data_IF_202653288010
#
_entry.id   IF_202653288010
#
_cell.length_a   1.000
_cell.length_b   1.000
_cell.length_c   1.000
_cell.angle_alpha   90.00
_cell.angle_beta   90.00
_cell.angle_gamma   90.00
#
_symmetry.space_group_name_H-M   'P 1'
#
loop_
_entity.id
_entity.type
_entity.pdbx_description
1 polymer ?
#
# COMPACT_ATOMS: atom_id res chain seq x y z
N UNK A 1 -2.21 -28.03 20.28
CA UNK A 1 -3.13 -27.13 20.59
C UNK A 1 -3.37 -25.52 20.40
N UNK A 2 -3.47 -25.20 19.39
CA UNK A 2 -4.03 -23.71 18.97
C UNK A 2 -4.95 -22.75 19.87
N UNK A 3 -4.80 -22.42 21.12
CA UNK A 3 -5.49 -21.45 21.51
C UNK A 3 -6.08 -20.36 20.75
N UNK A 4 -7.29 -20.57 20.39
CA UNK A 4 -8.00 -20.08 19.77
C UNK A 4 -8.25 -18.12 20.09
N UNK A 5 -7.61 -17.20 20.58
CA UNK A 5 -7.61 -16.15 21.16
C UNK A 5 -8.54 -15.62 19.96
N UNK A 6 -9.99 -15.15 20.22
CA UNK A 6 -11.03 -14.47 20.11
C UNK A 6 -10.78 -12.94 20.52
N UNK A 7 -10.85 -12.37 18.68
CA UNK A 7 -10.48 -10.96 19.05
C UNK A 7 -12.04 -10.37 18.90
N UNK A 8 -12.09 -9.29 19.73
CA UNK A 8 -13.66 -8.80 20.01
C UNK A 8 -13.37 -7.19 19.12
N UNK A 9 -14.18 -7.50 18.27
CA UNK A 9 -14.52 -5.53 17.72
C UNK A 9 -15.93 -4.85 18.28
N UNK A 10 -15.42 -3.46 18.67
CA UNK A 10 -16.14 -3.38 19.18
C UNK A 10 -17.40 -2.41 17.92
N UNK A 11 -18.58 -2.84 17.85
CA UNK A 11 -19.04 -2.05 16.50
C UNK A 11 -19.78 -1.27 17.29
N UNK A 12 -20.18 0.37 17.11
CA UNK A 12 -20.79 1.11 17.65
C UNK A 12 -22.40 1.69 16.44
N UNK A 13 -22.92 1.07 17.21
CA UNK A 13 -24.27 1.80 16.17
C UNK A 13 -24.86 3.03 16.59
N UNK A 14 -25.54 3.35 16.27
CA UNK A 14 -25.60 4.74 15.94
C UNK A 14 -26.52 5.83 17.19
N UNK A 15 -25.64 7.08 16.89
CA UNK A 15 -25.92 8.39 17.60
C UNK A 15 -26.60 8.85 18.94
N UNK A 16 -27.35 7.91 19.95
CA UNK A 16 -28.17 7.92 20.92
C UNK A 16 -28.29 6.75 22.10
N UNK A 17 -28.28 5.45 21.49
CA UNK A 17 -28.02 4.31 22.15
C UNK A 17 -27.03 3.68 22.46
N UNK A 18 -25.49 3.36 23.44
CA UNK A 18 -24.80 2.51 23.17
C UNK A 18 -25.19 1.05 23.46
N UNK A 19 -25.95 0.57 22.56
CA UNK A 19 -26.92 -0.87 23.10
C UNK A 19 -25.39 -1.50 22.36
N UNK A 20 -25.12 -2.39 23.62
CA UNK A 20 -24.21 -2.90 23.54
C UNK A 20 -24.53 -4.36 23.31
N UNK A 21 -24.74 -4.85 21.38
CA UNK A 21 -24.58 -5.63 20.73
C UNK A 21 -23.30 -5.55 19.95
N UNK A 22 -22.54 -6.51 20.96
CA UNK A 22 -21.08 -6.69 20.67
C UNK A 22 -21.38 -7.97 19.50
N UNK A 23 -21.81 -7.48 18.34
CA UNK A 23 -20.96 -8.35 17.26
C UNK A 23 -19.64 -8.51 17.27
N UNK A 24 -19.19 -9.91 17.73
CA UNK A 24 -18.37 -10.34 18.03
C UNK A 24 -17.69 -11.07 16.97
N UNK A 25 -16.73 -10.28 16.22
CA UNK A 25 -16.12 -10.89 14.65
C UNK A 25 -14.58 -11.71 15.29
N UNK A 26 -14.87 -13.21 15.27
CA UNK A 26 -13.82 -13.92 16.00
C UNK A 26 -12.65 -13.33 14.78
N UNK A 27 -11.38 -13.27 14.67
CA UNK A 27 -10.19 -13.10 13.97
C UNK A 27 -9.06 -14.56 14.82
N UNK A 28 -8.86 -15.53 13.72
CA UNK A 28 -7.76 -16.84 13.97
C UNK A 28 -6.53 -15.93 14.10
N UNK A 29 -5.67 -15.94 15.59
CA UNK A 29 -4.80 -15.33 16.08
C UNK A 29 -3.32 -16.28 15.05
N UNK A 30 -2.51 -15.35 13.85
CA UNK A 30 -1.35 -16.10 13.69
C UNK A 30 -0.07 -15.30 14.68
N UNK A 31 0.28 -16.79 14.92
CA UNK A 31 1.75 -16.65 16.14
C UNK A 31 2.19 -15.45 15.54
N UNK A 32 2.60 -14.60 16.66
CA UNK A 32 3.37 -13.07 16.17
C UNK A 32 4.38 -13.28 16.75
N UNK A 33 5.40 -14.02 16.45
CA UNK A 33 6.65 -14.41 16.94
C UNK A 33 7.55 -13.36 16.33
N UNK A 34 8.53 -12.95 17.12
CA UNK A 34 10.07 -12.35 16.73
C UNK A 34 9.67 -11.90 14.85
N UNK A 35 9.59 -13.31 13.98
CA UNK A 35 9.79 -12.84 12.69
C UNK A 35 9.01 -12.12 12.20
N UNK A 36 7.46 -11.65 12.82
CA UNK A 36 6.31 -10.73 12.27
C UNK A 36 6.83 -10.16 11.87
N UNK A 37 7.59 -9.23 12.33
CA UNK A 37 7.85 -7.58 11.70
C UNK A 37 9.06 -7.78 10.48
N UNK A 38 9.42 -8.39 10.44
CA UNK A 38 10.33 -8.82 9.09
C UNK A 38 9.87 -9.31 7.98
N UNK A 39 8.70 -9.84 8.13
CA UNK A 39 7.21 -10.54 6.82
C UNK A 39 7.02 -9.17 6.63
N UNK A 40 6.38 -8.10 7.66
CA UNK A 40 5.73 -7.18 7.45
C UNK A 40 6.82 -5.94 6.61
N UNK A 41 7.96 -5.88 6.94
CA UNK A 41 8.50 -4.91 6.50
C UNK A 41 9.27 -5.36 5.07
N UNK A 42 9.64 -6.71 4.42
CA UNK A 42 9.40 -7.49 3.48
C UNK A 42 8.39 -7.02 2.11
N UNK A 43 7.22 -7.04 3.01
CA UNK A 43 6.03 -6.70 1.83
C UNK A 43 5.84 -5.00 1.86
N UNK A 44 6.31 -4.50 2.69
CA UNK A 44 6.35 -2.99 2.52
C UNK A 44 7.38 -2.50 1.60
N UNK A 45 8.83 -3.45 1.96
CA UNK A 45 9.80 -2.39 0.85
C UNK A 45 9.44 -2.91 -0.46
N UNK A 46 8.78 -3.93 -0.62
CA UNK A 46 7.90 -4.54 -1.59
C UNK A 46 7.00 -3.99 -2.69
N UNK A 47 6.05 -3.28 -1.62
CA UNK A 47 5.01 -2.38 -2.55
C UNK A 47 5.46 -1.02 -2.52
N UNK A 48 6.84 -1.09 -1.76
CA UNK A 48 7.14 0.66 -2.20
C UNK A 48 8.10 0.79 -3.25
N UNK A 49 8.81 -0.34 -4.10
CA UNK A 49 9.78 -1.07 -4.73
C UNK A 49 8.66 -0.99 -5.80
N UNK A 50 7.85 -1.87 -6.24
CA UNK A 50 6.68 -1.59 -7.17
C UNK A 50 6.05 -0.57 -7.36
N UNK A 51 5.81 0.19 -6.67
CA UNK A 51 5.78 1.72 -6.53
C UNK A 51 6.31 2.67 -7.57
N UNK A 52 7.48 2.58 -7.87
CA UNK A 52 8.44 3.43 -8.59
C UNK A 52 8.61 3.23 -9.78
N UNK A 53 8.46 4.02 -10.48
CA UNK A 53 8.42 4.16 -11.94
C UNK A 53 9.76 3.85 -12.22
N UNK A 54 10.68 3.04 -12.86
CA UNK A 54 11.91 3.49 -13.13
C UNK A 54 12.31 3.44 -14.71
N UNK A 55 12.22 4.93 -15.41
CA UNK A 55 12.21 5.26 -16.53
C UNK A 55 13.81 5.79 -16.68
N UNK A 56 14.66 5.86 -15.62
CA UNK A 56 15.78 6.17 -15.63
C UNK A 56 16.45 4.84 -16.94
N UNK A 57 17.13 6.30 -17.93
CA UNK A 57 17.71 5.11 -18.63
C UNK A 57 19.43 5.49 -19.40
N UNK A 58 19.90 5.41 -19.04
CA UNK A 58 21.39 5.86 -20.03
C UNK A 58 21.61 5.21 -21.29
N UNK A 59 22.54 5.75 -22.38
CA UNK A 59 23.29 4.55 -23.80
C UNK A 59 24.23 4.55 -23.63
N UNK A 60 24.32 3.09 -23.33
CA UNK A 60 25.06 2.29 -23.78
C UNK A 60 26.45 2.68 -24.74
N UNK A 61 27.51 1.70 -24.74
CA UNK A 61 28.57 2.19 -25.56
C UNK A 61 28.02 1.56 -26.97
N UNK A 62 27.19 0.46 -26.96
CA UNK A 62 26.38 -0.45 -27.94
C UNK A 62 25.14 0.35 -28.55
N UNK A 63 24.40 1.06 -27.86
CA UNK A 63 23.55 2.10 -28.11
C UNK A 63 23.36 3.42 -28.73
N UNK A 64 25.08 3.92 -28.50
CA UNK A 64 25.03 5.47 -28.62
C UNK A 64 25.40 5.26 -30.28
N UNK A 65 24.75 6.26 -31.25
CA UNK A 65 25.43 5.82 -32.70
C UNK A 65 26.69 6.32 -32.89
N UNK A 66 26.94 5.68 -33.82
CA UNK A 66 28.73 5.90 -34.78
C UNK A 66 29.43 4.53 -34.48
N UNK A 67 31.02 4.65 -34.23
CA UNK A 67 31.86 4.11 -33.90
C UNK A 67 31.54 2.66 -34.67
N UNK A 68 31.89 1.82 -34.51
CA UNK A 68 32.32 0.29 -35.57
C UNK A 68 33.38 0.02 -35.89
N UNK A 69 33.56 1.06 -36.63
CA UNK A 69 35.13 1.11 -37.00
C UNK A 69 36.71 1.50 -35.88
N UNK A 70 37.44 0.58 -36.38
CA UNK A 70 38.86 1.38 -35.30
C UNK A 70 39.10 2.70 -35.97
N UNK A 71 39.39 3.44 -34.91
CA UNK A 71 39.72 4.71 -35.37
C UNK A 71 41.22 5.45 -35.55
N UNK A 72 42.39 4.04 -35.21
CA UNK A 72 43.52 3.88 -36.03
C UNK A 72 44.06 2.36 -35.87
N UNK A 73 45.29 2.65 -36.16
CA UNK A 73 45.75 1.25 -35.95
C UNK A 73 46.46 0.97 -34.91
N UNK A 74 46.55 -0.42 -34.54
CA UNK A 74 47.08 -0.90 -33.35
C UNK A 74 48.78 -0.17 -32.65
N UNK A 75 49.29 0.38 -33.22
CA UNK A 75 50.95 0.59 -32.91
C UNK A 75 51.38 1.64 -34.32
N UNK A 76 51.94 2.53 -34.59
CA UNK A 76 52.73 3.64 -35.08
C UNK A 76 52.39 4.98 -35.40
N UNK A 77 51.29 4.84 -34.37
CA UNK A 77 50.60 6.28 -34.17
C UNK A 77 51.23 7.46 -33.23
N UNK A 78 52.00 6.64 -32.17
CA UNK A 78 52.46 7.50 -31.12
C UNK A 78 51.12 7.79 -30.20
N UNK A 79 50.05 7.31 -30.19
CA UNK A 79 48.61 7.73 -29.65
C UNK A 79 48.31 6.82 -28.62
N UNK A 80 47.65 6.64 -27.60
CA UNK A 80 47.01 5.38 -26.70
C UNK A 80 45.94 4.49 -27.45
N UNK A 81 45.84 3.39 -26.73
CA UNK A 81 45.41 2.79 -28.15
C UNK A 81 43.61 2.95 -27.86
N UNK A 82 43.20 2.99 -28.87
CA UNK A 82 41.36 2.98 -29.06
C UNK A 82 40.88 2.00 -30.24
N UNK A 83 39.99 1.58 -29.43
CA UNK A 83 38.99 0.37 -30.03
C UNK A 83 37.61 0.96 -30.59
N UNK A 84 37.64 2.12 -29.85
CA UNK A 84 36.12 2.44 -30.74
C UNK A 84 36.23 4.23 -30.41
N UNK A 85 35.36 5.01 -31.39
CA UNK A 85 35.26 6.69 -30.83
C UNK A 85 33.94 6.46 -29.48
N UNK A 86 32.98 5.45 -29.33
CA UNK A 86 32.29 5.58 -28.89
C UNK A 86 32.14 5.18 -27.18
N UNK A 87 33.87 4.69 -26.92
CA UNK A 87 34.51 4.31 -25.35
C UNK A 87 33.88 5.14 -24.73
N UNK A 88 33.45 4.64 -23.37
CA UNK A 88 32.97 5.69 -22.19
C UNK A 88 34.22 6.59 -21.83
N UNK A 89 35.18 6.50 -22.33
CA UNK A 89 36.36 7.32 -22.24
C UNK A 89 36.93 8.91 -22.79
N UNK A 90 35.49 8.45 -24.00
CA UNK A 90 35.75 9.64 -25.04
C UNK A 90 34.40 10.61 -24.51
N UNK A 91 34.32 11.76 -24.79
CA UNK A 91 33.49 12.71 -24.87
C UNK A 91 32.75 12.08 -25.69
N UNK A 92 31.26 11.94 -25.19
CA UNK A 92 29.87 11.96 -26.23
C UNK A 92 30.18 10.35 -26.43
N UNK A 93 31.01 9.64 -25.69
CA UNK A 93 30.71 8.52 -25.20
C UNK A 93 29.77 7.21 -24.71
N UNK A 94 29.52 6.19 -24.52
CA UNK A 94 29.06 5.27 -23.59
C UNK A 94 28.89 5.54 -22.02
N UNK A 95 27.82 5.69 -21.30
CA UNK A 95 28.11 5.18 -19.93
C UNK A 95 28.43 3.75 -19.85
N UNK A 96 28.96 4.15 -18.57
CA UNK A 96 29.36 2.48 -17.91
C UNK A 96 28.69 2.04 -16.68
N UNK A 97 28.16 1.28 -16.27
CA UNK A 97 27.04 1.23 -15.44
C UNK A 97 26.09 2.45 -14.99
N UNK A 98 25.80 3.27 -15.96
CA UNK A 98 24.38 4.38 -15.90
C UNK A 98 23.53 3.27 -15.10
N UNK A 99 22.12 4.15 -15.12
CA UNK A 99 20.99 3.81 -14.67
C UNK A 99 20.52 2.78 -15.94
N UNK A 100 19.57 1.73 -15.46
CA UNK A 100 18.76 1.25 -16.62
C UNK A 100 17.82 0.58 -15.86
N UNK A 101 16.58 0.82 -17.14
CA UNK A 101 14.95 0.53 -16.28
C UNK A 101 14.97 -1.29 -15.98
N UNK A 102 14.73 -1.16 -14.38
CA UNK A 102 14.42 -1.94 -12.97
C UNK A 102 13.23 -2.68 -13.20
N UNK A 103 13.55 -3.80 -13.25
CA UNK A 103 12.55 -5.15 -12.96
C UNK A 103 11.42 -4.87 -11.76
N UNK A 104 10.30 -5.13 -11.78
CA UNK A 104 9.78 -5.60 -10.32
C UNK A 104 10.21 -6.40 -9.55
N UNK A 105 10.45 -6.13 -8.24
CA UNK A 105 10.71 -7.56 -6.91
C UNK A 105 9.50 -8.34 -6.94
N UNK A 106 9.63 -9.39 -6.60
CA UNK A 106 8.33 -10.80 -6.29
C UNK A 106 8.32 -10.91 -4.98
N UNK A 107 7.06 -10.97 -4.25
CA UNK A 107 6.95 -11.96 -2.98
C UNK A 107 5.62 -13.09 -2.95
N UNK A 108 6.01 -13.83 -1.97
CA UNK A 108 5.04 -15.52 -2.28
C UNK A 108 3.62 -14.22 -1.88
N UNK A 109 2.74 -14.90 -2.65
CA UNK A 109 0.91 -14.36 -2.27
C UNK A 109 0.65 -14.68 -1.00
N UNK A 110 1.22 -16.20 -0.56
CA UNK A 110 1.10 -16.78 1.52
C UNK A 110 1.51 -15.62 2.44
N UNK A 111 3.05 -15.21 2.31
CA UNK A 111 3.53 -14.10 2.89
C UNK A 111 2.63 -12.98 3.15
N UNK A 112 2.72 -12.45 1.79
CA UNK A 112 1.77 -10.94 1.53
C UNK A 112 0.40 -11.20 2.56
N UNK A 113 -0.20 -12.26 2.38
CA UNK A 113 -1.36 -12.18 3.09
C UNK A 113 -1.05 -12.33 4.49
N UNK A 114 -0.14 -13.19 4.94
CA UNK A 114 0.73 -13.29 6.62
C UNK A 114 0.83 -11.98 6.86
N UNK A 115 1.68 -11.42 6.23
CA UNK A 115 2.08 -9.47 6.26
C UNK A 115 0.86 -8.76 6.71
N UNK A 116 -0.61 -8.80 5.83
CA UNK A 116 -1.79 -8.06 6.31
C UNK A 116 -1.92 -8.80 7.54
N UNK A 117 -2.58 -10.10 7.94
CA UNK A 117 -3.06 -10.82 9.03
C UNK A 117 -2.28 -10.00 10.32
N UNK A 118 -1.13 -10.09 10.43
CA UNK A 118 0.08 -9.21 11.56
C UNK A 118 -0.86 -8.16 11.63
N UNK A 119 -0.38 -7.60 10.64
CA UNK A 119 -0.45 -5.88 10.59
C UNK A 119 -1.76 -5.40 10.97
N UNK A 120 -3.17 -6.11 10.63
CA UNK A 120 -4.55 -6.23 11.05
C UNK A 120 -4.76 -6.37 12.96
N UNK A 121 -3.68 -7.50 13.32
CA UNK A 121 -3.75 -7.64 14.75
C UNK A 121 -3.22 -6.98 15.21
N UNK A 122 -1.94 -6.08 14.82
CA UNK A 122 -1.12 -5.34 15.52
C UNK A 122 -1.86 -4.19 15.43
N UNK A 123 -2.92 -3.85 14.75
CA UNK A 123 -3.72 -2.26 14.54
C UNK A 123 -5.01 -2.97 15.39
N UNK A 124 -5.82 -4.33 15.94
CA UNK A 124 -6.77 -3.98 16.59
C UNK A 124 -7.31 -2.87 17.33
N UNK A 125 -6.70 -2.28 18.36
CA UNK A 125 -7.06 -1.24 19.21
C UNK A 125 -7.36 0.12 18.61
N UNK A 126 -7.06 0.00 17.18
CA UNK A 126 -6.95 1.42 16.58
C UNK A 126 -8.02 1.24 15.54
N UNK A 127 -8.74 0.15 15.10
CA UNK A 127 -9.95 -0.20 14.74
C UNK A 127 -11.46 -0.49 15.37
N UNK A 128 -11.93 0.51 14.51
CA UNK A 128 -13.56 0.51 15.52
C UNK A 128 -14.40 0.45 14.04
N UNK A 129 -15.60 -0.97 14.33
CA UNK A 129 -16.36 -0.92 13.67
C UNK A 129 -17.98 -0.36 13.57
N UNK A 130 -18.09 0.21 12.28
CA UNK A 130 -18.96 0.78 11.74
C UNK A 130 -20.32 0.25 11.11
N UNK A 131 -21.40 -0.09 11.49
CA UNK A 131 -22.47 -0.62 10.96
C UNK A 131 -22.30 -0.04 9.28
N UNK A 132 -23.04 1.06 9.44
CA UNK A 132 -22.93 1.92 7.62
C UNK A 132 -22.82 3.90 7.79
N UNK A 133 -21.95 4.03 6.68
CA UNK A 133 -21.91 5.06 6.46
C UNK A 133 -22.82 5.77 5.66
N UNK A 134 -23.55 6.64 6.29
CA UNK A 134 -24.99 6.97 5.43
C UNK A 134 -23.93 8.06 4.73
N UNK A 135 -24.84 7.77 3.19
CA UNK A 135 -24.18 8.28 1.62
C UNK A 135 -25.57 8.83 1.01
N UNK A 136 -26.12 10.40 0.62
CA UNK A 136 -26.74 10.48 -0.30
C UNK A 136 -26.23 9.47 -1.79
N UNK A 137 -27.11 8.67 -2.64
CA UNK A 137 -26.51 8.35 -3.71
C UNK A 137 -26.86 9.39 -4.71
N UNK A 138 -27.63 10.17 -5.02
CA UNK A 138 -28.24 11.55 -5.54
C UNK A 138 -27.17 12.78 -5.69
N UNK A 139 -26.31 12.93 -4.10
CA UNK A 139 -26.18 14.11 -4.03
C UNK A 139 -24.91 13.68 -3.27
N UNK A 140 -23.91 13.79 -3.82
CA UNK A 140 -22.70 13.53 -2.68
C UNK A 140 -21.73 14.29 -1.70
N UNK A 141 -22.27 14.47 -0.44
CA UNK A 141 -21.96 15.44 0.69
C UNK A 141 -20.48 15.12 1.80
N UNK A 142 -19.60 16.02 1.50
CA UNK A 142 -18.42 15.69 2.44
C UNK A 142 -19.39 15.53 3.94
N UNK A 143 -19.96 16.92 3.92
CA UNK A 143 -20.66 17.63 5.62
C UNK A 143 -21.08 16.38 5.86
N UNK A 144 -22.44 15.80 5.27
CA UNK A 144 -22.95 14.41 5.45
C UNK A 144 -22.23 13.14 6.15
N UNK A 145 -21.19 12.76 5.30
CA UNK A 145 -20.10 11.70 6.22
C UNK A 145 -19.31 12.29 7.59
N UNK A 146 -18.80 13.88 7.31
CA UNK A 146 -18.29 14.19 8.25
C UNK A 146 -19.49 13.70 9.64
N UNK A 147 -20.61 14.53 9.92
CA UNK A 147 -21.63 14.18 10.80
C UNK A 147 -21.90 13.06 11.24
N UNK A 148 -21.75 11.81 10.06
CA UNK A 148 -22.15 10.05 10.55
C UNK A 148 -21.07 10.17 11.12
N UNK A 149 -20.01 10.41 11.10
CA UNK A 149 -18.29 9.98 11.41
C UNK A 149 -18.91 10.02 12.93
N UNK A 150 -18.93 11.42 13.02
CA UNK A 150 -19.13 12.13 14.59
C UNK A 150 -19.91 11.35 15.29
N UNK A 151 -21.37 11.26 14.82
CA UNK A 151 -22.25 10.30 14.78
C UNK A 151 -22.06 8.84 15.80
N UNK A 152 -20.55 8.22 15.44
CA UNK A 152 -20.15 7.39 16.30
C UNK A 152 -19.01 7.62 17.31
N UNK A 153 -19.03 9.28 17.45
CA UNK A 153 -17.48 9.89 18.81
C UNK A 153 -17.10 8.83 17.91
N UNK A 154 -16.22 9.35 16.63
CA UNK A 154 -15.12 9.57 15.84
C UNK A 154 -14.93 10.70 15.33
N UNK A 155 -13.55 11.15 15.51
CA UNK A 155 -13.18 12.65 14.90
C UNK A 155 -12.05 11.99 13.77
N UNK A 156 -12.51 12.69 12.09
CA UNK A 156 -12.12 12.59 11.38
C UNK A 156 -11.07 14.31 11.24
N UNK A 157 -10.97 15.24 11.69
CA UNK A 157 -10.75 16.71 11.32
C UNK A 157 -9.75 16.88 12.20
N UNK A 158 -9.07 15.75 13.00
CA UNK A 158 -7.58 15.89 14.05
C UNK A 158 -6.74 15.58 13.33
N UNK A 159 -6.83 15.97 12.46
CA UNK A 159 -5.60 15.80 11.05
C UNK A 159 -4.78 14.27 11.06
N UNK A 160 -4.95 13.31 12.10
CA UNK A 160 -4.63 12.49 12.07
C UNK A 160 -5.05 11.63 10.76
N UNK A 161 -4.12 10.13 10.42
CA UNK A 161 -4.63 9.67 9.42
C UNK A 161 -5.61 8.62 8.95
N UNK A 162 -6.58 8.49 9.13
CA UNK A 162 -7.68 7.73 9.16
C UNK A 162 -8.14 7.46 7.72
N UNK A 163 -8.19 5.63 7.88
CA UNK A 163 -8.24 4.61 7.06
C UNK A 163 -9.86 4.42 7.14
N UNK A 164 -10.50 4.33 5.93
CA UNK A 164 -12.46 3.97 5.73
C UNK A 164 -12.20 2.53 4.95
N UNK A 165 -12.43 2.22 5.46
CA UNK A 165 -12.60 0.34 4.84
C UNK A 165 -14.20 0.15 4.17
N UNK A 166 -14.38 0.07 3.43
CA UNK A 166 -15.75 -0.80 3.01
C UNK A 166 -15.56 -1.81 1.94
N UNK A 167 -17.14 -2.12 2.22
CA UNK A 167 -16.99 -3.44 1.04
C UNK A 167 -16.72 -3.31 -0.57
N UNK A 168 -17.90 -2.06 -1.02
CA UNK A 168 -17.34 -1.55 -2.45
C UNK A 168 -17.45 -0.31 -2.32
N UNK A 169 -16.74 0.45 -3.39
CA UNK A 169 -16.50 2.11 -3.51
C UNK A 169 -17.30 2.58 -4.06
N UNK A 170 -18.33 2.84 -3.31
CA UNK A 170 -19.54 3.75 -4.85
C UNK A 170 -18.69 5.07 -5.29
N UNK A 171 -19.16 5.45 -6.17
CA UNK A 171 -18.88 6.75 -6.77
C UNK A 171 -19.16 8.09 -5.93
N UNK A 172 -20.23 7.68 -5.37
CA UNK A 172 -21.00 9.10 -4.52
C UNK A 172 -20.23 9.04 -2.81
N UNK A 173 -19.79 8.02 -2.57
CA UNK A 173 -18.89 7.86 -1.13
C UNK A 173 -17.97 8.36 -1.52
N UNK A 174 -16.92 8.14 -2.69
CA UNK A 174 -15.35 8.14 -3.33
C UNK A 174 -15.42 10.03 -3.21
N UNK A 175 -16.82 10.20 -4.14
CA UNK A 175 -16.52 12.21 -3.75
C UNK A 175 -16.91 12.64 -3.00
N UNK A 176 -17.49 12.21 -2.05
CA UNK A 176 -17.44 12.71 -0.65
C UNK A 176 -16.45 12.58 0.32
N UNK A 177 -15.31 11.47 0.03
CA UNK A 177 -14.72 11.54 1.11
C UNK A 177 -13.04 12.43 0.09
N UNK A 178 -12.94 12.17 -1.45
CA UNK A 178 -11.90 12.70 -1.68
C UNK A 178 -11.25 14.10 -1.61
N UNK A 179 -12.09 15.10 -0.79
CA UNK A 179 -11.21 16.29 -0.89
C UNK A 179 -10.87 16.26 0.66
N UNK A 180 -10.64 15.00 1.42
CA UNK A 180 -10.45 14.88 3.10
C UNK A 180 -8.85 14.48 3.02
N UNK A 181 -7.70 15.12 2.79
CA UNK A 181 -6.33 14.73 2.97
C UNK A 181 -5.84 13.89 3.81
N UNK A 182 -6.68 13.58 4.78
CA UNK A 182 -6.28 12.99 5.73
C UNK A 182 -6.88 11.27 6.04
N UNK A 183 -8.15 11.18 5.05
CA UNK A 183 -8.55 10.22 4.29
C UNK A 183 -8.51 9.48 3.79
N UNK A 184 -8.26 7.71 4.15
CA UNK A 184 -8.09 7.41 2.62
C UNK A 184 -9.25 6.54 2.49
N UNK A 185 -9.92 6.38 1.57
CA UNK A 185 -11.10 5.52 1.03
C UNK A 185 -10.65 3.89 0.16
N UNK A 186 -10.84 2.88 1.32
CA UNK A 186 -10.16 1.52 0.65
C UNK A 186 -11.52 0.94 0.21
N UNK A 187 -11.91 -0.48 -0.51
CA UNK A 187 -12.76 -1.28 -0.53
C UNK A 187 -11.69 -2.73 0.09
N UNK A 188 -12.34 -3.22 1.00
CA UNK A 188 -11.90 -4.73 1.06
C UNK A 188 -11.31 -5.51 0.89
N UNK A 189 -11.56 -5.43 -0.62
CA UNK A 189 -10.62 -6.39 -1.90
C UNK A 189 -9.19 -5.83 -2.43
N UNK A 190 -9.24 -4.49 -2.26
CA UNK A 190 -8.12 -3.35 -1.94
C UNK A 190 -7.33 -3.35 -1.01
N UNK A 191 -7.20 -4.18 0.14
CA UNK A 191 -6.31 -3.89 1.25
C UNK A 191 -4.45 -3.83 1.15
N UNK A 192 -4.25 -2.54 1.24
CA UNK A 192 -2.70 -2.99 0.67
C UNK A 192 -2.39 -2.29 2.72
N UNK A 193 -0.59 -2.76 2.34
CA UNK A 193 0.42 -2.75 3.39
C UNK A 193 0.47 -1.27 4.26
N UNK A 194 0.92 -0.53 2.89
CA UNK A 194 1.06 0.89 3.52
C UNK A 194 -0.17 1.81 3.63
N UNK A 195 -0.88 1.43 3.63
CA UNK A 195 -2.43 2.21 3.89
C UNK A 195 -2.62 1.71 5.23
N UNK A 196 -2.35 0.62 5.83
CA UNK A 196 -2.74 0.23 7.03
C UNK A 196 -1.71 0.57 8.01
N UNK A 197 -1.24 0.74 7.56
CA UNK A 197 0.29 1.32 8.50
C UNK A 197 -0.04 2.59 8.55
N UNK A 198 -0.05 3.22 7.43
CA UNK A 198 0.03 4.88 7.36
C UNK A 198 -1.49 4.88 8.42
N UNK A 199 -2.67 4.49 8.42
CA UNK A 199 -3.38 4.93 9.34
C UNK A 199 -2.70 5.31 10.42
N UNK A 200 -3.59 6.26 11.50
CA UNK A 200 -3.18 6.14 13.01
C UNK A 200 -4.71 5.17 13.49
N UNK A 201 -5.99 5.48 12.64
CA UNK A 201 -7.36 5.35 12.83
C UNK A 201 -7.91 4.69 11.74
N UNK A 202 -8.55 3.59 11.78
CA UNK A 202 -9.16 2.78 11.06
C UNK A 202 -10.50 2.70 11.45
N UNK A 203 -11.71 3.13 10.18
CA UNK A 203 -12.61 2.68 10.28
C UNK A 203 -12.91 1.43 9.27
N UNK A 204 -14.05 0.56 9.97
CA UNK A 204 -14.71 -0.52 8.79
C UNK A 204 -15.82 -0.66 9.14
N UNK A 205 -16.37 -0.64 8.22
CA UNK A 205 -17.97 -1.44 7.89
C UNK A 205 -18.13 -2.64 8.04
N UNK A 206 -19.64 -2.65 8.53
CA UNK A 206 -19.51 -4.28 9.15
C UNK A 206 -19.78 -5.11 7.77
N UNK A 207 -19.95 -4.84 7.13
CA UNK A 207 -20.17 -5.83 5.85
C UNK A 207 -18.69 -5.81 5.29
N UNK A 208 -17.53 -5.27 5.57
CA UNK A 208 -16.29 -5.24 5.16
C UNK A 208 -15.40 -6.09 5.72
N UNK A 209 -15.82 -5.67 7.43
CA UNK A 209 -15.00 -6.61 8.31
C UNK A 209 -15.75 -8.35 8.23
N UNK A 210 -17.09 -8.62 8.04
CA UNK A 210 -17.31 -9.92 7.26
C UNK A 210 -16.77 -10.35 6.18
N UNK A 211 -16.17 -9.57 4.99
CA UNK A 211 -15.67 -10.46 3.78
C UNK A 211 -13.84 -10.54 4.75
N UNK A 212 -13.64 -9.59 5.69
CA UNK A 212 -12.53 -9.62 5.87
C UNK A 212 -11.92 -11.23 6.97
N UNK A 213 -12.91 -11.57 7.31
CA UNK A 213 -12.61 -13.34 8.63
C UNK A 213 -12.57 -14.03 7.39
N UNK A 214 -13.52 -13.85 6.45
CA UNK A 214 -13.63 -14.48 5.12
C UNK A 214 -12.75 -14.94 4.74
N UNK A 215 -11.95 -14.14 3.94
CA UNK A 215 -10.85 -13.77 3.28
C UNK A 215 -9.07 -14.39 3.99
N UNK A 216 -9.55 -13.63 5.46
CA UNK A 216 -8.13 -14.26 6.03
C UNK A 216 -7.88 -15.19 7.40
N UNK A 217 -9.58 -15.75 7.76
CA UNK A 217 -9.69 -16.82 8.74
C UNK A 217 -9.94 -18.17 8.09
N UNK A 218 -10.25 -18.11 7.03
CA UNK A 218 -11.38 -19.11 5.87
C UNK A 218 -9.44 -19.83 5.82
#
# INVERSE_FOLDING_TARGET
MNVKKKLLYPVKLNRNKVTKSDKEIELRPTNCDNKSMHIVYRALAQQLHNKRQSSAHTKTRSEIRGGGRKPWKQKGTGRARAGSIRSPLWRGGGVVFGPSTKNTKKINKKEKRLALKILIKNKLKKITAIEKIMIDSHHPSTKLVIDTIKGYNLDIRNKENTLIIVEKKTHSLYLSVRNLSNVELIAINNINVISLLKAKQIIITTNALKILNQKYDG
#
